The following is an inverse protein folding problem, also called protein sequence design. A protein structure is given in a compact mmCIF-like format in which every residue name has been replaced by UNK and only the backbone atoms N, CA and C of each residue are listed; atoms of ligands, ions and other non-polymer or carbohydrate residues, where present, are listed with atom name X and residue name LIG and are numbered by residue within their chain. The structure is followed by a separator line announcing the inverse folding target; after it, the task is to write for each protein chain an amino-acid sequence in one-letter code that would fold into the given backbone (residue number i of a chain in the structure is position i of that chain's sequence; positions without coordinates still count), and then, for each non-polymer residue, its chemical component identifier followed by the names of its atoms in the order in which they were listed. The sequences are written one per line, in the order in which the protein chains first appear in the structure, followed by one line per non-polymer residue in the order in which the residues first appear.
data_IF_750521181935
#
_entry.id   IF_750521181935
#
_cell.length_a   1.000
_cell.length_b   1.000
_cell.length_c   1.000
_cell.angle_alpha   90.00
_cell.angle_beta   90.00
_cell.angle_gamma   90.00
#
_symmetry.space_group_name_H-M   'P 1'
#
loop_
_entity.id
_entity.type
_entity.pdbx_description
1 polymer ?
#
# COMPACT_ATOMS: atom_id res chain seq x y z
N UNK A 1 17.20 -0.78 -11.35
CA UNK A 1 16.32 -0.39 -11.33
C UNK A 1 14.92 -0.59 -11.95
N UNK A 2 13.88 -0.45 -11.59
CA UNK A 2 12.70 -1.19 -11.61
C UNK A 2 11.83 -0.56 -12.84
N UNK A 3 11.22 -1.53 -13.30
CA UNK A 3 11.16 -0.77 -14.59
C UNK A 3 9.68 0.55 -14.62
N UNK A 4 9.33 0.00 -13.36
CA UNK A 4 7.94 1.04 -12.80
C UNK A 4 8.00 2.51 -12.45
N UNK A 5 10.09 2.23 -12.27
CA UNK A 5 10.42 4.20 -11.50
C UNK A 5 10.85 4.52 -13.09
N UNK A 6 11.12 3.47 -13.75
CA UNK A 6 11.86 4.38 -15.25
C UNK A 6 10.50 4.75 -15.84
N UNK A 7 9.26 3.81 -15.79
CA UNK A 7 8.10 4.30 -16.07
C UNK A 7 7.14 6.09 -15.68
N UNK A 8 7.55 5.90 -13.91
CA UNK A 8 7.51 6.93 -13.57
C UNK A 8 8.58 8.31 -13.65
N UNK A 9 9.12 7.93 -13.48
CA UNK A 9 9.94 9.06 -13.75
C UNK A 9 9.83 10.07 -15.39
N UNK A 10 9.79 9.04 -16.46
CA UNK A 10 9.35 9.42 -18.02
C UNK A 10 7.68 9.67 -18.44
N UNK A 11 7.12 9.60 -16.87
CA UNK A 11 5.59 10.25 -17.14
C UNK A 11 5.52 11.45 -16.79
N UNK A 12 6.91 11.92 -15.79
CA UNK A 12 6.48 13.22 -14.76
C UNK A 12 7.21 13.56 -15.59
N UNK A 13 8.49 13.44 -16.55
CA UNK A 13 9.22 14.30 -17.41
C UNK A 13 8.10 14.96 -19.00
N UNK A 14 7.52 13.69 -18.85
CA UNK A 14 6.08 13.51 -19.90
C UNK A 14 5.59 15.01 -19.76
N UNK A 15 4.68 15.21 -18.15
CA UNK A 15 3.73 15.84 -18.28
C UNK A 15 4.59 17.39 -17.69
N UNK A 16 5.09 17.60 -17.20
CA UNK A 16 5.73 18.47 -17.18
C UNK A 16 6.03 19.47 -18.70
N UNK A 17 6.65 18.27 -19.44
CA UNK A 17 6.93 18.91 -20.99
C UNK A 17 5.44 19.30 -21.95
N UNK A 18 4.56 18.57 -21.21
CA UNK A 18 3.18 18.62 -22.25
C UNK A 18 2.55 19.81 -21.72
N UNK A 19 2.53 19.75 -20.48
CA UNK A 19 1.90 21.42 -19.74
C UNK A 19 2.42 22.29 -20.27
N UNK A 20 3.98 22.76 -20.44
CA UNK A 20 4.53 23.68 -20.82
C UNK A 20 3.94 23.90 -22.20
N UNK A 21 4.49 22.73 -23.64
CA UNK A 21 4.27 23.09 -24.62
C UNK A 21 2.94 23.38 -25.02
N UNK A 22 1.46 23.24 -24.18
CA UNK A 22 0.02 23.09 -23.62
C UNK A 22 0.19 24.99 -23.51
N UNK A 23 0.91 25.68 -22.36
CA UNK A 23 1.12 26.98 -22.14
C UNK A 23 1.75 27.76 -23.18
N UNK A 24 2.78 27.25 -24.41
CA UNK A 24 3.54 28.07 -25.19
C UNK A 24 2.44 28.23 -26.50
N UNK A 25 1.54 27.32 -26.39
CA UNK A 25 1.07 27.49 -27.74
C UNK A 25 -0.74 27.56 -27.62
N UNK A 26 -0.61 27.92 -26.06
CA UNK A 26 -2.25 28.46 -25.97
C UNK A 26 -3.59 26.91 -25.58
N UNK A 27 -3.06 26.14 -25.69
CA UNK A 27 -3.50 24.95 -26.19
C UNK A 27 -4.04 24.33 -24.76
N UNK A 28 -5.46 24.55 -23.93
CA UNK A 28 -5.80 24.61 -23.25
C UNK A 28 -5.84 22.54 -22.66
N UNK A 29 -6.78 21.97 -23.75
CA UNK A 29 -6.45 20.43 -23.52
C UNK A 29 -5.23 20.10 -23.64
N UNK A 30 -3.90 19.78 -23.86
CA UNK A 30 -2.78 19.82 -23.16
C UNK A 30 -1.92 20.09 -22.37
N UNK A 31 -2.79 21.49 -21.97
CA UNK A 31 -2.25 21.69 -20.32
C UNK A 31 -3.02 21.04 -19.56
N UNK A 32 -4.46 20.99 -19.58
CA UNK A 32 -4.73 19.64 -18.52
C UNK A 32 -4.27 18.39 -18.60
N UNK A 33 -4.17 17.74 -20.09
CA UNK A 33 -3.19 16.50 -20.28
C UNK A 33 -2.42 16.47 -19.32
N UNK A 34 -1.62 17.64 -19.45
CA UNK A 34 -0.26 17.23 -18.78
C UNK A 34 -0.47 17.45 -17.16
N UNK A 35 -1.05 18.59 -16.51
CA UNK A 35 -1.82 19.03 -15.69
C UNK A 35 -2.17 16.96 -14.43
N UNK A 36 -2.85 16.26 -15.73
CA UNK A 36 -3.48 15.61 -15.02
C UNK A 36 -2.66 14.03 -15.12
N UNK A 37 -1.48 14.35 -15.87
CA UNK A 37 -0.53 13.37 -16.20
C UNK A 37 0.65 13.47 -14.64
N UNK A 38 0.70 14.35 -13.87
CA UNK A 38 1.63 15.12 -13.16
C UNK A 38 1.10 14.40 -11.59
N UNK A 39 -0.57 15.07 -11.93
CA UNK A 39 -1.31 14.30 -10.49
C UNK A 39 -1.52 13.02 -10.55
N UNK A 40 -1.77 12.30 -11.56
CA UNK A 40 -1.54 11.02 -11.53
C UNK A 40 -0.07 10.33 -11.01
N UNK A 41 1.14 10.96 -11.18
CA UNK A 41 2.31 10.69 -10.59
C UNK A 41 2.51 10.80 -9.43
N UNK A 42 1.97 12.20 -8.79
CA UNK A 42 2.11 12.30 -7.64
C UNK A 42 1.26 11.16 -6.91
N UNK A 43 -0.29 11.08 -7.06
CA UNK A 43 -0.53 9.94 -6.87
C UNK A 43 -0.29 8.39 -6.85
N UNK A 44 0.10 8.25 -7.59
CA UNK A 44 1.36 6.85 -6.93
C UNK A 44 2.38 6.57 -6.81
N UNK A 45 2.87 7.70 -6.45
CA UNK A 45 4.18 8.22 -5.48
C UNK A 45 3.61 8.47 -3.93
N UNK A 46 2.25 8.77 -3.69
CA UNK A 46 1.86 8.98 -2.77
C UNK A 46 1.40 7.16 -2.07
N UNK A 47 0.63 6.61 -3.37
CA UNK A 47 0.09 5.03 -2.96
C UNK A 47 1.17 4.06 -2.47
N UNK A 48 2.01 4.01 -2.98
CA UNK A 48 3.56 3.44 -3.05
C UNK A 48 4.07 3.86 -1.70
N UNK A 49 4.52 5.08 -1.14
CA UNK A 49 4.51 5.56 -0.33
C UNK A 49 3.66 5.29 1.30
N UNK A 50 2.68 4.95 0.95
CA UNK A 50 1.54 4.81 1.72
C UNK A 50 1.52 3.34 2.08
N UNK A 51 1.88 2.19 1.25
CA UNK A 51 1.99 0.84 1.03
C UNK A 51 3.13 0.62 1.86
N UNK A 52 4.34 1.16 1.50
CA UNK A 52 5.58 0.81 2.46
C UNK A 52 5.72 1.39 3.92
N UNK A 53 4.78 2.41 4.35
CA UNK A 53 4.93 2.91 5.35
C UNK A 53 3.55 2.37 6.04
N UNK A 54 3.02 1.30 6.12
CA UNK A 54 2.21 0.48 6.71
C UNK A 54 2.98 -0.07 7.72
N UNK A 55 1.87 0.58 9.09
CA UNK A 55 2.66 0.19 10.32
C UNK A 55 2.11 -1.65 10.24
N UNK A 56 3.20 -2.59 10.89
CA UNK A 56 2.88 -4.01 11.14
C UNK A 56 2.00 -4.27 11.64
N UNK A 57 0.76 -5.26 10.87
CA UNK A 57 -0.15 -5.52 11.51
C UNK A 57 -0.20 -5.68 12.68
N UNK A 58 -0.66 -4.85 13.70
CA UNK A 58 -0.80 -5.39 15.43
C UNK A 58 -1.60 -6.72 15.26
N UNK A 59 -1.14 -7.90 15.94
CA UNK A 59 -1.84 -8.81 15.62
C UNK A 59 -2.20 -8.51 17.30
N UNK A 60 -3.74 -8.75 17.23
CA UNK A 60 -4.54 -8.24 18.90
C UNK A 60 -3.89 -9.35 19.86
N UNK A 61 -3.22 -8.71 20.86
CA UNK A 61 -2.95 -9.45 22.17
C UNK A 61 -4.02 -10.20 22.81
N UNK A 62 -5.27 -9.16 22.22
CA UNK A 62 -6.86 -10.11 22.75
C UNK A 62 -7.35 -11.68 21.92
N UNK A 63 -6.61 -11.51 20.96
CA UNK A 63 -6.86 -13.07 20.27
C UNK A 63 -6.88 -14.39 21.17
N UNK A 64 -5.33 -14.67 21.74
CA UNK A 64 -5.00 -15.92 22.90
C UNK A 64 -6.02 -15.67 23.67
N UNK A 65 -5.92 -14.68 24.76
CA UNK A 65 -6.98 -14.32 25.69
C UNK A 65 -8.04 -15.26 25.53
N UNK A 66 -8.96 -14.69 24.36
CA UNK A 66 -10.45 -15.28 23.72
C UNK A 66 -10.51 -15.93 23.71
N UNK A 67 -9.56 -16.89 22.48
CA UNK A 67 -9.36 -18.11 22.84
C UNK A 67 -9.35 -19.32 23.47
N UNK A 68 -9.01 -18.95 24.29
CA UNK A 68 -8.15 -19.57 25.46
C UNK A 68 -9.46 -20.11 26.47
N UNK A 69 -10.58 -18.99 26.58
CA UNK A 69 -12.03 -19.37 27.13
C UNK A 69 -13.05 -20.75 26.48
N UNK A 70 -12.52 -20.76 25.81
CA UNK A 70 -13.61 -21.74 24.85
C UNK A 70 -12.26 -23.50 24.76
N UNK A 71 -11.33 -23.74 25.22
CA UNK A 71 -10.05 -24.57 25.67
C UNK A 71 -10.71 -25.78 26.72
N UNK A 72 -11.22 -26.57 26.67
CA UNK A 72 -11.31 -27.74 27.81
C UNK A 72 -10.63 -28.36 28.61
N UNK A 73 -10.53 -27.93 29.62
CA UNK A 73 -9.15 -28.40 30.68
C UNK A 73 -8.98 -29.82 30.31
N UNK A 74 -7.44 -29.87 30.20
CA UNK A 74 -6.88 -30.93 30.03
C UNK A 74 -7.44 -32.36 31.17
N UNK A 75 -8.03 -33.12 30.36
CA UNK A 75 -8.58 -34.11 31.42
C UNK A 75 -7.29 -35.04 31.97
N UNK A 76 -8.01 -34.87 33.33
CA UNK A 76 -6.22 -35.44 34.52
C UNK A 76 -5.94 -36.74 33.81
N UNK A 77 -4.75 -36.93 34.15
CA UNK A 77 -4.34 -38.00 33.86
C UNK A 77 -4.71 -38.89 34.77
N UNK A 78 -5.56 -40.50 34.24
CA UNK A 78 -6.04 -41.30 34.66
C UNK A 78 -4.80 -41.84 35.00
N UNK A 79 -4.68 -42.62 36.46
CA UNK A 79 -3.90 -43.35 37.12
C UNK A 79 -4.27 -44.46 36.55
N UNK A 80 -3.11 -45.73 35.89
CA UNK A 80 -3.32 -47.31 35.50
C UNK A 80 -3.45 -47.49 37.03
N UNK A 81 -4.96 -48.87 36.90
CA UNK A 81 -5.01 -49.34 38.13
C UNK A 81 -3.45 -50.45 38.75
N UNK A 82 -2.59 -50.32 39.51
CA UNK A 82 -1.93 -51.72 40.30
C UNK A 82 -2.56 -52.43 40.64
N UNK A 83 -2.22 -53.68 39.74
CA UNK A 83 -2.48 -55.17 40.44
C UNK A 83 -1.30 -55.19 41.37
#
# INVERSE_FOLDING_TARGET
MSLRIVAFVLAALGGIVLFAVGGAYRNWPLQIAGLALEIGCLYAGWRWFAQHNKPPAIKPAANPAWSMRDQPPPSEPREPPSN
#
